data_IF_255648116306
#
_entry.id   IF_255648116306
#
_cell.length_a   1.000
_cell.length_b   1.000
_cell.length_c   1.000
_cell.angle_alpha   90.00
_cell.angle_beta   90.00
_cell.angle_gamma   90.00
#
_symmetry.space_group_name_H-M   'P 1'
#
loop_
_entity.id
_entity.type
_entity.pdbx_description
1 polymer ?
#
# COMPACT_ATOMS: atom_id res chain seq x y z
N UNK A 1 -30.69 -9.53 0.30
CA UNK A 1 -29.96 -8.68 -0.26
C UNK A 1 -28.62 -10.04 0.13
N UNK A 2 -27.94 -10.44 -0.82
CA UNK A 2 -27.07 -11.34 -0.56
C UNK A 2 -25.73 -10.54 0.37
N UNK A 3 -25.34 -11.01 1.09
CA UNK A 3 -24.07 -10.76 2.33
C UNK A 3 -23.17 -10.80 1.23
N UNK A 4 -22.61 -9.68 0.24
CA UNK A 4 -21.20 -9.84 -0.39
C UNK A 4 -19.92 -9.29 0.49
N UNK A 5 -19.54 -10.05 1.22
CA UNK A 5 -18.55 -9.87 2.10
C UNK A 5 -17.49 -10.33 1.54
N UNK A 6 -16.52 -9.88 1.73
CA UNK A 6 -14.60 -10.27 1.50
C UNK A 6 -14.80 -11.56 1.77
N UNK A 7 -13.47 -12.14 1.47
CA UNK A 7 -13.27 -13.66 2.05
C UNK A 7 -11.92 -13.49 2.48
N UNK A 8 -11.12 -12.78 2.82
CA UNK A 8 -9.93 -12.39 3.15
C UNK A 8 -10.56 -12.03 4.85
N UNK A 9 -9.76 -12.64 5.92
CA UNK A 9 -9.77 -12.98 7.49
C UNK A 9 -8.73 -12.18 7.63
N UNK A 10 -8.76 -11.25 7.03
CA UNK A 10 -6.95 -10.62 7.35
C UNK A 10 -7.21 -9.36 8.05
N UNK A 11 -6.57 -8.98 9.34
CA UNK A 11 -6.40 -7.24 9.85
C UNK A 11 -5.92 -6.30 9.02
N UNK A 12 -5.16 -6.65 7.98
CA UNK A 12 -4.12 -5.88 7.29
C UNK A 12 -5.00 -5.42 6.43
N UNK A 13 -5.79 -6.34 5.94
CA UNK A 13 -6.12 -6.38 4.45
C UNK A 13 -7.18 -4.83 4.85
N UNK A 14 -8.19 -5.02 5.88
CA UNK A 14 -9.30 -4.23 5.94
C UNK A 14 -8.52 -2.98 6.59
N UNK A 15 -7.60 -2.73 7.33
CA UNK A 15 -6.74 -1.31 7.47
C UNK A 15 -6.29 -0.97 6.74
N UNK A 16 -6.02 -1.67 5.53
CA UNK A 16 -5.32 -0.65 4.31
C UNK A 16 -6.21 0.15 3.52
N UNK A 17 -7.88 -0.60 3.47
CA UNK A 17 -9.12 -0.34 2.84
C UNK A 17 -9.51 0.66 3.47
N UNK A 18 -9.45 1.06 5.37
CA UNK A 18 -9.64 2.15 6.09
C UNK A 18 -9.11 3.47 5.87
N UNK A 19 -7.59 2.87 5.89
CA UNK A 19 -6.57 4.09 5.67
C UNK A 19 -6.90 5.00 4.12
N UNK A 20 -6.95 3.59 3.39
CA UNK A 20 -7.57 4.38 1.85
C UNK A 20 -9.18 4.93 1.83
N UNK A 21 -10.18 4.71 2.48
CA UNK A 21 -11.17 5.27 3.22
C UNK A 21 -11.22 6.52 3.55
N UNK A 22 -10.65 6.69 4.52
CA UNK A 22 -10.31 7.93 5.05
C UNK A 22 -8.92 9.04 4.01
N UNK A 23 -8.37 8.87 3.03
CA UNK A 23 -7.65 9.12 1.90
C UNK A 23 -6.27 9.35 2.72
N UNK A 24 -5.74 8.66 3.77
CA UNK A 24 -4.45 8.48 4.34
C UNK A 24 -3.49 8.11 3.88
N UNK A 25 -4.09 6.86 2.36
CA UNK A 25 -3.06 5.95 1.75
C UNK A 25 -4.16 6.99 0.57
N UNK A 26 -3.56 6.94 -0.54
CA UNK A 26 -3.53 7.76 -1.92
C UNK A 26 -3.76 6.05 -2.49
N UNK A 27 -3.17 5.29 -2.63
CA UNK A 27 -3.53 4.00 -2.80
C UNK A 27 -2.74 3.02 -2.22
N UNK A 28 -3.68 1.62 -1.83
CA UNK A 28 -3.04 0.79 -1.45
C UNK A 28 -2.64 -0.34 -1.79
N UNK A 29 -1.87 -1.33 -1.39
CA UNK A 29 -1.55 -2.36 -2.53
C UNK A 29 -1.47 -3.57 -1.03
N UNK A 30 -2.61 -4.76 -1.69
CA UNK A 30 -2.16 -6.24 -0.98
C UNK A 30 -1.34 -6.96 -1.73
N UNK A 31 -0.64 -7.65 -1.11
CA UNK A 31 0.55 -8.48 -1.95
C UNK A 31 0.16 -9.41 -1.90
N UNK A 32 -1.24 -10.15 -2.87
CA UNK A 32 -1.92 -11.39 -2.91
C UNK A 32 -3.07 -10.83 -3.64
N UNK A 33 -3.66 -11.71 -4.71
CA UNK A 33 -4.66 -11.78 -5.38
C UNK A 33 -6.02 -11.83 -4.58
N UNK A 34 -6.72 -11.19 -4.91
CA UNK A 34 -8.40 -11.31 -4.60
C UNK A 34 -8.96 -12.30 -5.32
N UNK A 35 -9.85 -13.27 -4.57
CA UNK A 35 -11.19 -13.80 -5.85
C UNK A 35 -12.33 -12.34 -6.41
N UNK A 36 -12.86 -12.66 -7.56
CA UNK A 36 -13.81 -12.21 -8.24
C UNK A 36 -14.82 -11.67 -6.98
N UNK A 37 -15.38 -12.13 -6.22
CA UNK A 37 -16.53 -11.73 -4.93
C UNK A 37 -15.74 -10.84 -4.18
N UNK A 38 -14.67 -10.44 -3.91
CA UNK A 38 -14.14 -9.58 -2.87
C UNK A 38 -13.39 -8.75 -3.97
N UNK A 39 -12.83 -9.00 -4.91
CA UNK A 39 -12.44 -7.64 -5.70
C UNK A 39 -14.27 -6.74 -6.24
N UNK A 40 -14.94 -7.03 -6.65
CA UNK A 40 -16.44 -6.83 -6.82
C UNK A 40 -16.98 -5.98 -5.23
N UNK A 41 -16.42 -7.15 -4.01
CA UNK A 41 -17.24 -6.30 -2.83
C UNK A 41 -16.22 -4.88 -2.67
N UNK A 42 -15.06 -4.51 -2.87
CA UNK A 42 -14.35 -3.53 -2.92
C UNK A 42 -14.67 -2.58 -3.91
N UNK A 43 -14.71 -3.05 -5.17
CA UNK A 43 -15.60 -2.06 -6.57
C UNK A 43 -17.17 -1.33 -5.20
N UNK A 44 -17.79 -2.16 -4.93
CA UNK A 44 -18.93 -1.73 -4.29
C UNK A 44 -18.65 -0.83 -2.70
N UNK A 45 -17.92 -0.69 -2.36
CA UNK A 45 -17.10 0.23 -1.49
C UNK A 45 -16.53 1.47 -1.83
N UNK A 46 -17.17 1.89 -3.21
CA UNK A 46 -16.77 3.24 -3.90
C UNK A 46 -15.03 2.85 -3.66
N UNK A 47 -14.18 2.30 -4.11
CA UNK A 47 -13.10 2.00 -4.63
C UNK A 47 -12.67 1.43 -6.34
N UNK A 48 -11.85 2.24 -7.42
CA UNK A 48 -11.21 1.78 -7.83
C UNK A 48 -10.21 0.55 -7.36
N UNK A 49 -10.26 -0.45 -8.13
CA UNK A 49 -9.14 -1.64 -7.79
C UNK A 49 -9.43 -2.70 -8.87
N UNK A 50 -7.72 -3.17 -8.90
CA UNK A 50 -7.74 -4.13 -9.92
C UNK A 50 -6.32 -5.34 -9.23
N UNK A 51 -5.95 -6.10 -9.89
CA UNK A 51 -5.26 -7.06 -10.10
C UNK A 51 -4.18 -7.32 -10.72
N UNK A 52 -3.08 -7.05 -10.42
CA UNK A 52 -1.43 -6.24 -11.00
C UNK A 52 -0.37 -7.99 -11.24
N UNK A 53 -0.66 -8.62 -12.18
CA UNK A 53 0.17 -9.51 -12.43
C UNK A 53 1.91 -8.84 -11.94
N UNK A 54 3.12 -9.19 -11.48
CA UNK A 54 4.25 -9.23 -11.29
C UNK A 54 4.86 -9.88 -11.38
N UNK A 55 6.51 -10.26 -12.30
CA UNK A 55 7.09 -11.03 -12.46
C UNK A 55 8.30 -11.02 -11.11
N UNK A 56 8.81 -11.64 -10.39
CA UNK A 56 9.65 -12.12 -9.72
C UNK A 56 11.53 -12.05 -10.63
N UNK A 57 12.50 -12.33 -10.00
CA UNK A 57 13.57 -12.33 -10.74
C UNK A 57 13.72 -13.60 -11.72
N UNK A 58 13.37 -14.70 -11.05
CA UNK A 58 13.20 -15.66 -11.40
C UNK A 58 11.91 -16.26 -12.50
N UNK A 59 11.29 -14.91 -12.94
CA UNK A 59 10.45 -15.07 -14.12
C UNK A 59 9.11 -15.51 -13.28
N UNK A 60 9.06 -16.09 -12.33
CA UNK A 60 7.33 -16.46 -11.37
C UNK A 60 6.56 -15.23 -11.74
N UNK A 61 5.15 -15.22 -11.48
CA UNK A 61 4.12 -14.27 -11.83
C UNK A 61 3.76 -14.35 -9.87
N UNK A 62 3.82 -12.95 -9.54
CA UNK A 62 3.05 -13.22 -8.71
C UNK A 62 2.04 -11.59 -8.97
N UNK A 63 1.02 -12.16 -7.51
CA UNK A 63 -0.35 -10.84 -7.86
C UNK A 63 -0.73 -10.02 -6.69
N UNK A 64 -0.87 -8.99 -7.10
CA UNK A 64 -0.59 -7.21 -6.04
C UNK A 64 -2.26 -7.19 -6.34
N UNK A 65 -2.97 -6.90 -5.57
CA UNK A 65 -4.35 -5.81 -5.44
C UNK A 65 -4.19 -4.84 -4.58
N UNK A 66 -4.38 -3.53 -5.73
CA UNK A 66 -4.61 -2.51 -5.72
C UNK A 66 -5.72 -1.74 -5.72
N UNK A 67 -5.61 -0.80 -4.89
CA UNK A 67 -7.08 0.22 -4.80
C UNK A 67 -6.93 1.05 -4.23
N UNK A 68 -8.00 1.73 -4.63
CA UNK A 68 -7.68 3.80 -4.51
C UNK A 68 -9.06 3.97 -4.76
N UNK A 69 -9.41 5.39 -3.89
CA UNK A 69 -10.63 6.34 -3.75
C UNK A 69 -10.14 7.01 -5.71
N UNK A 70 -9.42 6.92 -6.22
CA UNK A 70 -9.08 7.43 -7.46
C UNK A 70 -8.54 6.48 -8.75
N UNK A 71 -9.46 6.78 -9.42
CA UNK A 71 -9.15 5.48 -10.59
C UNK A 71 -7.60 6.02 -11.17
N UNK A 72 -7.00 7.47 -11.42
CA UNK A 72 -5.77 7.62 -11.87
C UNK A 72 -4.82 7.01 -10.96
N UNK A 73 -4.20 6.55 -9.68
CA UNK A 73 -3.56 6.06 -9.04
C UNK A 73 -3.61 5.12 -9.33
N UNK A 74 -4.66 3.73 -9.41
CA UNK A 74 -4.58 2.48 -10.13
C UNK A 74 -4.50 2.61 -11.57
N UNK A 75 -4.72 3.16 -12.30
CA UNK A 75 -4.17 3.36 -13.47
C UNK A 75 -2.91 3.71 -13.87
N UNK A 76 -1.79 4.56 -13.24
CA UNK A 76 -0.70 5.09 -13.03
C UNK A 76 0.15 3.46 -12.21
N UNK A 77 -0.29 3.39 -11.21
CA UNK A 77 0.03 2.05 -11.08
C UNK A 77 0.26 0.58 -11.85
N UNK A 78 -0.70 0.23 -12.20
CA UNK A 78 -1.47 -0.59 -13.23
C UNK A 78 -0.57 -0.52 -14.91
N UNK A 79 0.07 0.66 -15.22
CA UNK A 79 0.67 1.13 -16.14
C UNK A 79 2.22 1.07 -16.22
N UNK A 80 2.10 1.29 -15.00
CA UNK A 80 3.86 0.97 -14.85
C UNK A 80 4.19 -0.13 -14.41
N UNK A 81 3.43 -1.28 -13.57
CA UNK A 81 3.80 -2.17 -12.94
C UNK A 81 3.85 -3.43 -13.75
N UNK A 82 2.23 -3.51 -14.56
CA UNK A 82 1.88 -4.95 -14.85
C UNK A 82 2.87 -5.41 -16.21
N UNK A 83 3.21 -6.48 -15.49
CA UNK A 83 3.82 -7.70 -16.22
C UNK A 83 5.61 -7.13 -15.88
N UNK A 84 5.86 -6.52 -15.27
CA UNK A 84 7.01 -5.91 -14.79
C UNK A 84 7.91 -6.77 -13.95
N UNK A 85 8.92 -6.55 -13.79
CA UNK A 85 9.81 -7.49 -12.95
C UNK A 85 10.08 -6.75 -11.37
N UNK A 86 9.66 -6.96 -10.65
CA UNK A 86 9.65 -6.33 -9.03
C UNK A 86 11.33 -6.19 -9.28
N UNK A 87 11.37 -4.67 -9.06
CA UNK A 87 12.99 -4.40 -8.78
C UNK A 87 12.82 -3.46 -7.49
N UNK A 88 13.88 -3.45 -7.02
CA UNK A 88 14.60 -2.69 -5.74
C UNK A 88 15.26 -1.17 -5.81
N UNK A 89 15.21 -0.68 -7.32
CA UNK A 89 15.94 0.10 -8.09
C UNK A 89 15.15 1.26 -7.52
N UNK A 90 16.19 2.54 -7.23
CA UNK A 90 15.83 3.17 -6.81
C UNK A 90 14.64 4.58 -7.27
N UNK A 91 14.51 3.92 -8.64
CA UNK A 91 13.28 5.19 -9.30
C UNK A 91 12.20 4.35 -9.45
N UNK A 92 11.64 3.03 -8.86
CA UNK A 92 10.86 2.13 -8.72
C UNK A 92 10.12 2.60 -7.56
N UNK A 93 11.19 2.80 -6.41
CA UNK A 93 11.11 2.92 -5.10
C UNK A 93 10.18 3.91 -4.60
N UNK A 94 10.77 5.23 -5.78
CA UNK A 94 10.48 6.27 -5.17
C UNK A 94 9.02 6.40 -5.64
N UNK A 95 8.57 6.03 -7.17
CA UNK A 95 7.19 6.15 -7.59
C UNK A 95 6.32 5.44 -6.75
N UNK A 96 6.58 4.31 -6.28
CA UNK A 96 5.89 3.30 -5.06
C UNK A 96 5.65 4.62 -3.90
N UNK A 97 7.01 4.75 -3.54
CA UNK A 97 6.49 5.98 -1.83
C UNK A 97 5.58 6.87 -2.52
N UNK A 98 5.79 7.51 -3.46
CA UNK A 98 4.78 8.34 -4.22
C UNK A 98 3.01 8.07 -4.10
N UNK A 99 3.15 6.87 -4.87
CA UNK A 99 1.99 6.64 -4.86
C UNK A 99 1.04 5.94 -3.44
N UNK A 100 1.49 5.46 -2.88
CA UNK A 100 0.93 4.80 -1.73
C UNK A 100 1.17 5.93 -0.24
N UNK A 101 1.65 7.29 -0.89
CA UNK A 101 1.86 8.75 0.02
C UNK A 101 2.96 8.50 0.96
N UNK A 102 4.27 7.50 0.77
CA UNK A 102 4.93 7.65 1.48
C UNK A 102 6.11 8.99 1.68
N UNK A 103 5.93 9.85 2.97
CA UNK A 103 6.95 10.98 3.27
C UNK A 103 8.43 10.57 2.26
N UNK A 104 8.54 11.50 1.56
CA UNK A 104 9.60 11.58 0.42
C UNK A 104 11.37 11.14 1.29
N UNK A 105 11.04 12.09 2.31
CA UNK A 105 12.40 11.83 3.47
C UNK A 105 12.51 10.20 3.66
N UNK A 106 11.46 9.50 4.03
CA UNK A 106 11.56 8.28 4.63
C UNK A 106 11.99 7.06 3.07
N UNK A 107 11.20 7.68 2.37
CA UNK A 107 11.84 6.79 1.20
C UNK A 107 13.45 6.88 0.48
N UNK A 108 13.76 8.09 0.40
CA UNK A 108 15.35 8.50 0.07
C UNK A 108 16.05 7.96 1.07
N UNK A 109 15.82 7.93 2.60
CA UNK A 109 16.34 7.41 3.18
C UNK A 109 16.21 5.86 3.39
N UNK A 110 14.82 5.10 3.15
CA UNK A 110 15.07 4.26 2.67
C UNK A 110 16.00 3.59 1.63
N UNK A 111 16.30 4.02 0.48
CA UNK A 111 16.86 4.03 -0.81
C UNK A 111 18.45 3.91 -0.55
N UNK A 112 18.49 4.50 0.65
CA UNK A 112 20.43 4.71 0.54
C UNK A 112 20.37 3.70 2.16
N UNK A 113 19.85 3.44 2.95
CA UNK A 113 19.77 2.92 4.10
C UNK A 113 18.51 2.17 4.68
N UNK A 114 18.44 0.81 4.32
CA UNK A 114 17.07 0.01 4.47
C UNK A 114 17.27 -0.49 5.94
N UNK A 115 15.92 -0.20 6.60
CA UNK A 115 15.83 -0.19 8.04
C UNK A 115 16.56 0.28 9.26
N UNK A 116 17.03 1.07 8.29
CA UNK A 116 17.93 2.05 9.50
C UNK A 116 17.41 2.65 10.56
N UNK A 117 18.26 2.27 11.98
CA UNK A 117 17.23 2.86 12.89
C UNK A 117 16.22 4.03 13.11
N UNK A 118 15.74 4.01 13.54
CA UNK A 118 14.12 5.27 13.97
C UNK A 118 13.88 5.50 15.66
N UNK A 119 13.86 6.43 15.65
CA UNK A 119 13.00 6.52 17.05
C UNK A 119 11.72 6.45 17.63
N UNK A 120 10.72 5.70 16.48
CA UNK A 120 9.14 5.54 16.82
C UNK A 120 9.37 4.68 18.18
N UNK A 121 8.16 4.79 18.44
CA UNK A 121 7.82 3.59 19.61
C UNK A 121 7.75 1.76 18.13
N UNK A 122 8.12 0.96 18.68
CA UNK A 122 8.37 -0.37 18.16
C UNK A 122 6.44 -0.70 17.15
N UNK A 123 5.37 -0.18 18.55
CA UNK A 123 4.10 -0.43 18.32
C UNK A 123 4.08 1.12 17.13
N UNK A 124 4.17 2.05 16.96
CA UNK A 124 4.08 3.06 16.20
C UNK A 124 4.57 3.04 14.87
N UNK A 125 5.46 2.23 14.69
CA UNK A 125 6.52 1.50 13.24
C UNK A 125 5.29 0.49 12.62
N UNK A 126 5.12 -0.39 13.64
CA UNK A 126 4.28 -1.32 12.96
C UNK A 126 2.85 -1.37 12.43
N UNK A 127 2.55 0.19 12.66
CA UNK A 127 0.75 0.36 11.81
C UNK A 127 1.31 0.61 10.86
N UNK A 128 2.83 1.70 10.64
CA UNK A 128 2.87 1.98 9.19
C UNK A 128 3.18 1.07 8.03
N UNK A 129 3.22 1.85 6.70
CA UNK A 129 3.82 0.64 5.86
C UNK A 129 4.55 0.74 4.96
N UNK A 130 5.62 2.05 5.86
CA UNK A 130 6.54 2.16 5.66
C UNK A 130 7.46 2.61 6.67
N UNK A 131 9.18 2.66 6.02
CA UNK A 131 10.24 2.63 7.27
C UNK A 131 9.87 3.90 7.54
N UNK A 132 9.73 4.80 8.65
CA UNK A 132 10.07 6.26 9.05
C UNK A 132 11.80 6.45 9.57
N UNK A 133 12.25 7.46 8.76
CA UNK A 133 13.65 8.25 8.89
C UNK A 133 13.78 8.56 10.39
N UNK A 134 14.67 8.83 10.96
CA UNK A 134 15.23 9.40 12.56
C UNK A 134 14.21 10.82 12.76
N UNK A 135 14.38 11.74 11.67
CA UNK A 135 14.31 13.27 11.37
C UNK A 135 12.63 13.18 10.56
N UNK A 136 12.27 12.41 10.36
CA UNK A 136 10.73 12.05 9.71
C UNK A 136 10.34 13.60 10.28
N UNK A 137 9.61 14.69 9.75
CA UNK A 137 8.92 15.34 10.43
C UNK A 137 6.72 15.20 10.24
N UNK A 138 6.84 14.52 8.98
CA UNK A 138 5.19 14.10 8.34
C UNK A 138 5.43 12.77 9.56
N UNK A 139 6.52 12.06 9.56
CA UNK A 139 5.29 10.90 10.33
C UNK A 139 4.56 10.91 11.45
N UNK A 140 5.40 11.68 12.56
CA UNK A 140 4.25 12.01 13.59
C UNK A 140 2.96 12.65 13.35
N UNK A 141 2.69 13.12 12.01
CA UNK A 141 1.88 13.87 11.75
C UNK A 141 0.79 13.26 10.94
N UNK A 142 0.92 12.25 10.82
CA UNK A 142 0.47 10.67 9.99
C UNK A 142 -0.18 9.87 11.04
N UNK A 143 0.61 9.78 11.88
CA UNK A 143 0.25 8.56 13.14
C UNK A 143 -1.12 8.47 13.33
N UNK A 144 -1.69 9.74 14.12
CA UNK A 144 -3.03 9.70 14.96
C UNK A 144 -3.89 9.22 13.88
N UNK A 145 -4.14 9.48 12.13
CA UNK A 145 -4.93 8.93 11.09
C UNK A 145 -4.94 7.38 11.15
N UNK A 146 -3.12 6.77 10.90
CA UNK A 146 -3.00 5.62 11.19
C UNK A 146 -3.83 5.04 12.40
N UNK A 147 -3.87 5.39 13.74
CA UNK A 147 -4.12 4.68 15.07
C UNK A 147 -5.65 5.02 14.81
N UNK A 148 -6.30 6.22 14.63
CA UNK A 148 -7.66 5.95 14.31
C UNK A 148 -8.26 4.87 12.99
N UNK A 149 -7.44 4.86 12.28
CA UNK A 149 -7.97 3.54 11.25
C UNK A 149 -7.98 2.07 11.81
N UNK A 150 -7.09 2.35 12.76
CA UNK A 150 -6.71 0.98 13.56
C UNK A 150 -8.17 0.13 14.23
N UNK A 151 -8.93 1.35 15.15
CA UNK A 151 -10.02 1.39 15.45
C UNK A 151 -11.46 0.15 14.55
#
# INVERSE_FOLDING_TARGET
MAKYQSTIKDFEFYYLLELTRQKTKPLSRWEKPVDEKTLRWIRRQGFFADIIPRKTFSGNSVYETVFSKSGRFVSLYHNKFKNTLIRHDAAEQKLEGFLFGYPGCCVQNFIKHPYHENLLAKADQEILFHWACKSCRVTPQLLPYYKEAKK
#
